data_IF_370266896151
#
_entry.id   IF_370266896151
#
_cell.length_a   1.000
_cell.length_b   1.000
_cell.length_c   1.000
_cell.angle_alpha   90.00
_cell.angle_beta   90.00
_cell.angle_gamma   90.00
#
_symmetry.space_group_name_H-M   'P 1'
#
loop_
_entity.id
_entity.type
_entity.pdbx_description
1 polymer ?
#
# COMPACT_ATOMS: atom_id res chain seq x y z
N UNK A 1 26.41 -4.11 -9.20
CA UNK A 1 25.04 -4.40 -7.94
C UNK A 1 25.76 -2.71 -6.42
N UNK A 2 25.15 -1.95 -6.94
CA UNK A 2 24.87 -0.87 -5.11
C UNK A 2 24.40 -1.76 -4.38
N UNK A 3 25.16 -2.53 -3.35
CA UNK A 3 24.55 -2.95 -2.10
C UNK A 3 23.77 -2.62 -1.63
N UNK A 4 22.50 -3.67 -1.87
CA UNK A 4 21.05 -3.02 -1.70
C UNK A 4 20.70 -3.52 0.15
N UNK A 5 20.38 -2.74 1.08
CA UNK A 5 20.38 -3.06 2.42
C UNK A 5 19.45 -4.30 2.86
N UNK A 6 19.44 -5.69 2.82
CA UNK A 6 18.20 -5.97 3.18
C UNK A 6 17.62 -6.20 4.31
N UNK A 7 17.86 -5.55 5.18
CA UNK A 7 17.77 -5.37 6.54
C UNK A 7 16.50 -4.17 6.73
N UNK A 8 16.92 -3.13 6.20
CA UNK A 8 15.77 -1.95 5.44
C UNK A 8 14.51 -2.52 4.38
N UNK A 9 14.92 -3.53 3.30
CA UNK A 9 13.74 -3.67 2.75
C UNK A 9 12.90 -5.17 3.35
N UNK A 10 13.49 -5.77 4.18
CA UNK A 10 12.14 -6.46 5.35
C UNK A 10 12.09 -5.59 6.47
N UNK A 11 12.25 -4.40 6.91
CA UNK A 11 11.65 -3.73 8.28
C UNK A 11 10.59 -2.94 7.16
N UNK A 12 10.98 -2.83 5.42
CA UNK A 12 9.69 -1.89 4.95
C UNK A 12 8.14 -2.83 4.61
N UNK A 13 8.78 -4.03 4.02
CA UNK A 13 7.64 -5.12 4.22
C UNK A 13 6.98 -5.44 5.61
N UNK A 14 7.62 -5.32 6.55
CA UNK A 14 7.13 -5.52 7.92
C UNK A 14 5.54 -4.45 8.15
N UNK A 15 6.40 -3.00 8.22
CA UNK A 15 5.57 -1.99 8.16
C UNK A 15 3.81 -1.99 7.02
N UNK A 16 4.81 -2.59 5.57
CA UNK A 16 3.69 -2.66 4.78
C UNK A 16 2.55 -3.83 4.85
N UNK A 17 3.05 -5.01 5.67
CA UNK A 17 1.98 -5.82 6.51
C UNK A 17 1.06 -5.05 7.01
N UNK A 18 1.88 -4.72 8.01
CA UNK A 18 0.86 -4.00 9.14
C UNK A 18 -0.70 -3.08 8.67
N UNK A 19 0.57 -2.26 7.38
CA UNK A 19 -0.37 -1.23 6.81
C UNK A 19 -1.66 -1.88 6.36
N UNK A 20 -1.33 -3.04 5.52
CA UNK A 20 -2.13 -4.03 4.51
C UNK A 20 -3.07 -4.96 5.73
N UNK A 21 -2.68 -5.07 6.83
CA UNK A 21 -3.68 -5.84 7.09
C UNK A 21 -4.89 -4.85 8.10
N UNK A 22 -4.35 -3.57 8.30
CA UNK A 22 -5.46 -2.62 8.50
C UNK A 22 -6.24 -2.09 7.58
N UNK A 23 -5.98 -1.59 6.58
CA UNK A 23 -6.59 -1.52 5.12
C UNK A 23 -7.56 -2.79 4.92
N UNK A 24 -6.94 -4.18 5.19
CA UNK A 24 -8.16 -5.03 4.94
C UNK A 24 -9.11 -5.18 5.85
N UNK A 25 -9.09 -4.57 7.10
CA UNK A 25 -10.14 -5.07 7.83
C UNK A 25 -11.18 -3.29 7.38
N UNK A 26 -10.43 -2.61 6.93
CA UNK A 26 -11.21 -1.01 6.41
C UNK A 26 -11.98 -1.50 5.16
N UNK A 27 -11.81 -2.12 4.76
CA UNK A 27 -12.14 -2.68 3.40
C UNK A 27 -13.51 -3.59 3.25
N UNK A 28 -12.89 -4.74 4.15
CA UNK A 28 -14.47 -5.55 4.68
C UNK A 28 -15.85 -4.40 5.47
N UNK A 29 -15.52 -3.95 6.28
CA UNK A 29 -16.19 -3.26 6.88
C UNK A 29 -16.80 -2.02 5.87
N UNK A 30 -15.77 -1.09 4.92
CA UNK A 30 -16.46 -0.89 3.69
C UNK A 30 -17.56 -1.59 2.57
N UNK A 31 -17.35 -2.71 2.35
CA UNK A 31 -18.17 -3.45 1.42
C UNK A 31 -19.33 -3.39 2.17
N UNK A 32 -19.29 -4.26 3.85
CA UNK A 32 -20.64 -4.75 4.55
C UNK A 32 -21.40 -3.22 4.48
N UNK A 33 -20.91 -2.05 5.11
CA UNK A 33 -21.18 -0.90 5.45
C UNK A 33 -22.12 0.10 4.38
N UNK A 34 -21.40 -0.23 2.96
CA UNK A 34 -21.55 0.39 1.68
C UNK A 34 -20.63 1.70 1.87
N UNK A 35 -20.84 2.19 0.98
CA UNK A 35 -19.38 3.15 0.43
C UNK A 35 -19.78 4.52 1.63
N UNK A 36 -20.77 4.59 2.05
CA UNK A 36 -20.83 5.86 2.54
C UNK A 36 -20.38 5.92 3.87
N UNK A 37 -19.89 4.71 4.10
CA UNK A 37 -19.25 4.49 5.64
C UNK A 37 -17.32 5.04 5.52
N UNK A 38 -16.98 5.30 4.20
CA UNK A 38 -15.63 6.42 3.62
C UNK A 38 -15.66 7.33 4.40
N UNK A 39 -16.52 7.77 4.92
CA UNK A 39 -16.87 9.41 5.64
C UNK A 39 -16.69 8.99 6.99
N UNK A 40 -17.02 7.86 7.63
CA UNK A 40 -17.26 7.56 9.22
C UNK A 40 -15.59 7.84 9.70
N UNK A 41 -15.86 8.10 10.57
CA UNK A 41 -14.98 8.49 11.79
C UNK A 41 -14.27 7.54 12.12
N UNK A 42 -14.60 6.26 11.85
CA UNK A 42 -14.02 5.13 12.30
C UNK A 42 -12.83 4.37 11.00
N UNK A 43 -14.03 4.64 9.78
CA UNK A 43 -12.74 4.56 8.46
C UNK A 43 -11.88 5.44 8.86
N UNK A 44 -12.06 7.03 8.67
CA UNK A 44 -11.27 7.44 8.13
C UNK A 44 -9.97 7.69 9.51
N UNK A 45 -10.33 7.75 10.44
CA UNK A 45 -8.87 7.02 12.00
C UNK A 45 -8.37 6.02 11.12
N UNK A 46 -8.62 4.45 10.43
CA UNK A 46 -7.89 4.15 10.42
C UNK A 46 -7.22 4.08 9.40
N UNK A 47 -7.16 5.37 8.20
CA UNK A 47 -6.80 6.18 7.27
C UNK A 47 -5.84 6.57 7.46
N UNK A 48 -5.95 7.66 8.58
CA UNK A 48 -5.18 8.38 9.01
C UNK A 48 -3.63 7.53 9.15
N UNK A 49 -4.21 6.18 10.29
CA UNK A 49 -3.01 5.43 10.39
C UNK A 49 -2.53 4.76 9.84
N UNK A 50 -3.25 4.39 8.34
CA UNK A 50 -2.41 4.06 7.13
C UNK A 50 -1.28 4.76 6.69
N UNK A 51 -1.84 6.07 7.09
CA UNK A 51 -1.36 6.81 6.15
C UNK A 51 0.16 7.61 7.36
N UNK A 52 -0.18 7.45 8.66
CA UNK A 52 1.05 7.71 9.22
C UNK A 52 1.78 6.47 9.24
N UNK A 53 1.61 5.11 8.43
CA UNK A 53 2.69 3.85 8.34
C UNK A 53 3.20 4.27 7.10
N UNK A 54 2.72 5.16 6.27
CA UNK A 54 3.22 5.31 4.98
C UNK A 54 4.94 5.77 5.02
N UNK A 55 4.89 6.73 6.06
CA UNK A 55 6.34 7.36 6.21
C UNK A 55 7.45 6.82 6.82
N UNK A 56 7.62 5.48 7.88
CA UNK A 56 8.16 4.45 7.62
C UNK A 56 8.33 3.68 6.71
N UNK A 57 7.61 3.19 6.05
CA UNK A 57 7.63 2.47 5.45
C UNK A 57 8.28 2.70 3.67
N UNK A 58 8.15 4.43 3.59
CA UNK A 58 8.77 4.87 2.44
C UNK A 58 10.55 5.25 3.24
N UNK A 59 10.82 5.44 4.38
CA UNK A 59 11.67 5.79 4.84
C UNK A 59 12.32 4.47 4.34
N UNK A 60 12.23 3.07 4.97
CA UNK A 60 12.97 2.14 4.85
C UNK A 60 13.24 1.63 3.20
N UNK A 61 12.58 1.90 2.74
CA UNK A 61 12.07 1.22 1.15
C UNK A 61 13.14 2.38 0.97
N UNK A 62 13.46 3.52 0.57
CA UNK A 62 14.25 4.84 0.59
C UNK A 62 15.62 4.04 0.99
N UNK A 63 15.98 3.70 2.18
CA UNK A 63 17.20 3.29 2.57
C UNK A 63 17.67 2.11 2.25
N UNK A 64 16.73 1.14 1.54
CA UNK A 64 17.19 0.22 0.90
C UNK A 64 18.44 0.09 0.18
N UNK A 65 18.06 1.23 -0.37
CA UNK A 65 18.88 1.75 -2.34
C UNK A 65 18.04 0.32 -2.88
N UNK A 66 16.82 0.76 -3.34
CA UNK A 66 15.82 0.05 -5.00
C UNK A 66 16.51 -0.14 -5.89
N UNK A 67 16.61 -0.88 -6.68
CA UNK A 67 16.45 -0.84 -8.01
C UNK A 67 15.50 0.46 -8.80
N UNK A 68 15.80 1.21 -9.70
CA UNK A 68 15.31 2.76 -10.03
C UNK A 68 15.18 3.02 -8.93
N UNK A 69 15.38 3.40 -7.73
CA UNK A 69 14.66 4.15 -6.11
C UNK A 69 14.53 5.66 -6.97
N UNK A 70 14.63 6.61 -8.02
CA UNK A 70 13.47 7.65 -8.24
C UNK A 70 12.42 7.53 -8.81
N UNK A 71 12.26 6.62 -9.05
CA UNK A 71 10.89 5.97 -9.31
C UNK A 71 9.66 5.81 -7.80
N UNK A 72 10.65 5.09 -6.86
CA UNK A 72 10.05 5.11 -5.80
C UNK A 72 9.54 6.13 -4.65
N UNK A 73 10.96 6.98 -4.80
CA UNK A 73 11.22 8.73 -4.61
C UNK A 73 10.15 9.42 -4.55
N UNK A 74 10.11 9.48 -6.09
CA UNK A 74 9.09 10.10 -6.80
C UNK A 74 7.76 10.22 -6.28
N UNK A 75 7.21 9.29 -6.54
CA UNK A 75 5.95 8.38 -6.79
C UNK A 75 5.11 8.33 -5.49
N UNK A 76 6.24 7.51 -4.40
CA UNK A 76 5.72 7.37 -2.91
C UNK A 76 5.48 9.11 -2.10
N UNK A 77 6.01 9.59 -2.48
CA UNK A 77 6.04 11.23 -1.97
C UNK A 77 4.84 12.24 -2.77
N UNK A 78 4.60 11.65 -4.14
CA UNK A 78 3.32 12.19 -4.42
C UNK A 78 2.05 11.54 -3.94
N UNK A 79 2.17 9.84 -4.07
CA UNK A 79 0.52 9.21 -2.55
C UNK A 79 0.78 10.19 -1.29
N UNK A 80 1.64 10.21 -1.08
CA UNK A 80 1.48 10.45 0.73
C UNK A 80 0.57 12.21 0.30
N UNK A 81 1.48 12.96 -0.15
CA UNK A 81 1.09 14.49 -0.10
C UNK A 81 -0.37 14.24 -0.74
N UNK A 82 -0.74 13.97 -1.96
CA UNK A 82 -2.40 13.81 -2.63
C UNK A 82 -3.00 12.88 -1.53
N UNK A 83 -2.82 11.73 -1.10
CA UNK A 83 -3.72 10.74 0.37
C UNK A 83 -3.88 12.11 1.38
N UNK A 84 -2.30 12.81 1.99
CA UNK A 84 -3.18 13.56 2.91
C UNK A 84 -4.06 14.72 2.81
N UNK A 85 -3.90 15.49 1.55
CA UNK A 85 -5.03 16.45 1.41
C UNK A 85 -5.92 15.97 0.91
N UNK A 86 -6.44 14.66 -0.01
CA UNK A 86 -7.80 13.77 0.45
C UNK A 86 -7.97 13.70 1.91
N UNK A 87 -7.36 13.31 2.90
CA UNK A 87 -7.83 12.95 4.42
C UNK A 87 -8.47 14.07 4.96
N UNK A 88 -7.49 15.25 5.05
CA UNK A 88 -7.60 16.67 5.56
C UNK A 88 -9.25 17.00 4.92
N UNK A 89 -9.44 16.93 3.25
CA UNK A 89 -10.60 17.11 2.94
C UNK A 89 -12.03 16.78 3.58
N UNK A 90 -11.71 14.74 3.52
CA UNK A 90 -12.37 13.90 4.04
C UNK A 90 -12.99 14.02 6.00
N UNK A 91 -11.94 14.25 6.48
CA UNK A 91 -12.24 14.51 8.00
C UNK A 91 -12.64 15.49 8.86
N UNK A 92 -12.85 16.75 7.75
CA UNK A 92 -12.49 18.30 8.55
C UNK A 92 -13.53 19.02 7.01
N UNK A 93 -14.02 18.40 6.25
CA UNK A 93 -15.06 19.20 5.66
C UNK A 93 -16.56 18.06 5.24
N UNK A 94 -15.83 16.51 5.54
CA UNK A 94 -16.70 15.69 5.54
C UNK A 94 -17.24 15.53 4.12
N UNK A 95 -16.58 15.51 3.04
CA UNK A 95 -16.89 15.84 1.73
C UNK A 95 -16.17 14.64 0.61
N UNK A 96 -17.12 14.34 0.16
CA UNK A 96 -16.53 12.52 -1.03
C UNK A 96 -15.48 12.96 -1.65
N UNK A 97 -15.47 13.96 -2.18
CA UNK A 97 -14.33 14.34 -2.81
C UNK A 97 -12.95 14.27 -2.07
N UNK A 98 -12.79 14.09 -0.74
CA UNK A 98 -11.76 14.03 -0.20
C UNK A 98 -11.40 12.37 -0.39
N UNK A 99 -12.35 11.49 -0.45
CA UNK A 99 -12.62 9.92 -0.63
C UNK A 99 -11.57 9.80 -2.19
N UNK A 100 -12.63 10.48 -2.80
CA UNK A 100 -11.86 10.26 -4.78
C UNK A 100 -10.47 10.70 -4.59
N UNK A 101 -10.07 11.93 -4.02
CA UNK A 101 -8.20 12.32 -3.60
C UNK A 101 -7.64 11.20 -3.50
N UNK A 102 -8.16 10.70 -2.61
CA UNK A 102 -7.23 9.84 -1.92
C UNK A 102 -7.52 8.49 -2.37
N UNK A 103 -8.20 7.88 -3.71
CA UNK A 103 -8.19 6.92 -4.50
C UNK A 103 -7.21 7.31 -5.61
N UNK A 104 -7.25 8.38 -5.94
CA UNK A 104 -6.17 9.21 -6.95
C UNK A 104 -4.92 8.94 -6.54
N UNK A 105 -4.46 9.15 -4.92
CA UNK A 105 -3.07 9.16 -4.59
C UNK A 105 -3.20 8.17 -4.66
N UNK A 106 -3.42 7.12 -4.43
CA UNK A 106 -3.27 5.65 -4.32
C UNK A 106 -3.16 4.79 -5.39
N UNK A 107 -3.20 5.20 -6.47
CA UNK A 107 -3.07 5.10 -8.00
C UNK A 107 -1.53 4.98 -8.36
N UNK A 108 -0.63 5.79 -7.49
CA UNK A 108 0.75 6.60 -7.50
C UNK A 108 1.56 5.17 -6.93
N UNK A 109 0.69 4.31 -6.02
CA UNK A 109 1.72 3.48 -4.87
C UNK A 109 2.09 2.28 -6.01
N UNK A 110 1.13 1.58 -7.27
CA UNK A 110 1.80 0.41 -7.66
C UNK A 110 3.10 0.96 -8.19
N UNK A 111 3.32 2.27 -8.90
CA UNK A 111 4.13 2.92 -9.72
C UNK A 111 5.43 2.72 -8.66
N UNK A 112 5.61 3.77 -7.78
CA UNK A 112 6.35 3.31 -6.76
C UNK A 112 6.90 1.93 -6.34
N UNK A 113 5.80 1.09 -6.06
CA UNK A 113 5.98 -0.78 -6.13
C UNK A 113 6.53 -1.12 -7.29
N UNK A 114 6.59 -0.49 -8.49
CA UNK A 114 7.65 -0.97 -9.70
C UNK A 114 9.41 -1.70 -8.93
N UNK A 115 10.08 -0.24 -8.45
CA UNK A 115 11.06 -0.60 -7.94
C UNK A 115 11.27 -1.26 -6.51
N UNK A 116 10.62 -1.43 -6.07
CA UNK A 116 10.15 -2.83 -4.91
C UNK A 116 10.28 -4.03 -5.26
N UNK A 117 9.29 -4.15 -6.76
CA UNK A 117 9.20 -5.31 -7.23
C UNK A 117 10.36 -5.88 -8.00
N UNK A 118 11.34 -4.68 -8.50
CA UNK A 118 12.46 -5.06 -9.55
C UNK A 118 13.48 -5.65 -8.54
N UNK A 119 13.18 -5.04 -7.47
CA UNK A 119 14.81 -5.15 -6.11
C UNK A 119 14.18 -6.98 -5.75
N UNK A 120 13.09 -6.88 -5.36
CA UNK A 120 12.41 -8.16 -4.75
C UNK A 120 12.24 -9.15 -5.61
N UNK A 121 12.30 -9.03 -7.03
CA UNK A 121 12.70 -10.18 -8.37
C UNK A 121 13.25 -10.93 -8.01
N UNK A 122 14.75 -10.11 -7.81
CA UNK A 122 15.76 -10.76 -8.05
C UNK A 122 15.97 -11.76 -6.79
N UNK A 123 15.23 -11.54 -5.61
CA UNK A 123 15.17 -12.44 -4.70
C UNK A 123 14.65 -13.73 -4.76
N UNK A 124 12.94 -13.52 -5.10
CA UNK A 124 12.49 -14.49 -5.51
C UNK A 124 10.95 -13.88 -6.05
N UNK A 125 10.74 -14.15 -7.41
CA UNK A 125 10.05 -14.45 -8.31
C UNK A 125 8.47 -14.06 -8.21
N UNK A 126 8.12 -15.26 -7.51
CA UNK A 126 6.51 -15.55 -7.26
C UNK A 126 6.22 -14.68 -6.28
N UNK A 127 7.04 -14.51 -5.31
CA UNK A 127 6.62 -13.54 -4.10
C UNK A 127 6.56 -12.31 -4.61
N UNK A 128 7.54 -11.57 -5.19
CA UNK A 128 7.44 -10.75 -5.52
C UNK A 128 6.26 -10.12 -6.37
N UNK A 129 6.06 -11.11 -7.51
CA UNK A 129 4.27 -10.70 -8.37
C UNK A 129 3.70 -10.78 -7.86
N UNK A 130 3.56 -11.78 -6.51
CA UNK A 130 1.98 -11.51 -5.99
C UNK A 130 2.26 -10.32 -4.98
N UNK A 131 3.10 -9.77 -4.16
CA UNK A 131 2.95 -8.41 -3.67
C UNK A 131 2.68 -7.33 -4.69
N UNK A 132 3.39 -7.46 -5.99
CA UNK A 132 2.96 -6.01 -6.74
C UNK A 132 1.82 -6.11 -7.63
N UNK A 133 1.37 -7.61 -8.26
CA UNK A 133 0.08 -7.40 -9.04
C UNK A 133 -0.94 -7.80 -8.12
N UNK A 134 -0.71 -8.18 -6.61
CA UNK A 134 -1.95 -7.65 -5.86
C UNK A 134 -1.81 -5.92 -5.20
N UNK A 135 -1.44 -5.34 -5.46
CA UNK A 135 -0.99 -3.74 -5.04
C UNK A 135 -1.74 -3.19 -6.53
N UNK A 136 -1.30 -3.56 -7.46
CA UNK A 136 -2.37 -3.17 -8.81
C UNK A 136 -3.73 -3.67 -8.49
N UNK A 137 -3.84 -4.65 -8.01
CA UNK A 137 -5.45 -5.50 -8.02
C UNK A 137 -6.07 -4.46 -7.28
N UNK A 138 -5.42 -4.35 -5.87
CA UNK A 138 -6.12 -3.44 -4.90
C UNK A 138 -6.26 -2.27 -5.64
N UNK A 139 -5.59 -1.33 -5.81
CA UNK A 139 -5.67 -0.11 -6.44
C UNK A 139 -6.62 -0.30 -7.21
N UNK A 140 -6.78 -0.82 -8.72
CA UNK A 140 -7.50 -0.47 -9.55
C UNK A 140 -9.45 -1.49 -9.28
N UNK A 141 -8.66 -1.92 -7.79
CA UNK A 141 -10.63 -2.66 -7.44
C UNK A 141 -10.92 -1.30 -6.27
N UNK A 142 -10.35 0.12 -6.18
CA UNK A 142 -10.74 0.74 -5.15
C UNK A 142 -12.16 1.41 -5.90
N UNK A 143 -11.84 2.21 -6.85
CA UNK A 143 -13.14 2.66 -7.43
C UNK A 143 -14.41 1.66 -7.70
N UNK A 144 -14.12 0.51 -7.78
CA UNK A 144 -15.04 -0.47 -7.84
C UNK A 144 -15.92 -0.38 -6.95
N UNK A 145 -15.71 0.14 -5.87
CA UNK A 145 -16.94 0.33 -4.59
C UNK A 145 -18.00 1.53 -4.80
N UNK A 146 -18.01 2.10 -5.77
CA UNK A 146 -19.18 2.68 -6.78
C UNK A 146 -19.84 1.92 -7.25
N UNK A 147 -19.93 1.23 -7.56
CA UNK A 147 -19.99 0.12 -8.79
C UNK A 147 -20.67 -1.48 -8.02
N UNK A 148 -20.26 -1.58 -6.67
CA UNK A 148 -20.86 -2.67 -5.62
C UNK A 148 -19.73 -3.93 -5.99
N UNK A 149 -18.67 -3.65 -6.88
CA UNK A 149 -17.73 -4.54 -7.20
C UNK A 149 -16.37 -4.25 -5.94
N UNK A 150 -16.61 -3.93 -4.84
CA UNK A 150 -15.77 -3.32 -3.80
C UNK A 150 -14.57 -4.76 -3.46
N UNK A 151 -15.30 -5.98 -3.62
CA UNK A 151 -14.59 -7.51 -3.29
C UNK A 151 -13.06 -7.47 -3.87
N UNK A 152 -12.78 -7.29 -5.46
CA UNK A 152 -12.17 -6.76 -5.96
C UNK A 152 -10.77 -6.26 -5.23
N UNK A 153 -10.84 -4.89 -4.88
CA UNK A 153 -9.71 -4.61 -3.89
C UNK A 153 -9.29 -5.65 -2.72
N UNK A 154 -10.28 -6.22 -2.12
CA UNK A 154 -10.25 -6.67 -0.94
C UNK A 154 -9.13 -8.05 -1.28
N UNK A 155 -9.56 -8.30 -2.51
CA UNK A 155 -8.62 -9.87 -3.47
C UNK A 155 -7.24 -9.87 -3.33
N UNK A 156 -7.01 -8.27 -4.37
CA UNK A 156 -5.61 -7.76 -4.58
C UNK A 156 -4.70 -7.46 -3.17
N UNK A 157 -5.35 -7.12 -1.86
CA UNK A 157 -5.01 -6.49 -0.86
C UNK A 157 -4.30 -8.13 -0.11
N UNK A 158 -5.67 -9.19 0.03
CA UNK A 158 -4.88 -10.45 0.11
C UNK A 158 -3.97 -11.21 -0.45
N UNK A 159 -3.99 -10.94 -1.90
CA UNK A 159 -2.90 -11.36 -2.78
C UNK A 159 -1.18 -10.69 -2.50
N UNK A 160 -2.05 -9.16 -2.22
CA UNK A 160 -0.51 -8.29 -2.01
C UNK A 160 0.31 -8.99 -0.85
N UNK A 161 -0.94 -9.11 0.58
CA UNK A 161 -0.18 -10.17 2.08
C UNK A 161 0.75 -11.00 2.06
N UNK A 162 0.01 -12.51 1.09
CA UNK A 162 0.77 -13.54 0.77
C UNK A 162 1.70 -13.07 0.13
N UNK A 163 1.97 -12.16 -0.92
CA UNK A 163 3.88 -11.80 -1.84
C UNK A 163 3.95 -11.40 -0.12
N UNK A 164 4.06 -10.66 0.73
CA UNK A 164 4.79 -9.63 1.92
C UNK A 164 5.07 -11.05 2.71
N UNK A 165 4.28 -11.59 3.56
CA UNK A 165 4.26 -12.65 4.35
C UNK A 165 5.40 -13.69 3.42
N UNK A 166 5.35 -14.00 2.14
CA UNK A 166 6.40 -14.97 1.41
C UNK A 166 7.87 -14.39 1.23
N UNK A 167 8.18 -12.56 1.17
CA UNK A 167 9.17 -12.32 1.17
C UNK A 167 9.72 -12.53 2.64
N UNK A 168 9.18 -12.03 3.66
CA UNK A 168 9.66 -12.06 5.03
C UNK A 168 10.08 -13.50 5.44
N UNK A 169 9.41 -14.30 4.92
CA UNK A 169 9.66 -15.76 5.59
C UNK A 169 11.22 -16.13 4.72
N UNK A 170 11.56 -15.68 3.78
CA UNK A 170 12.26 -15.77 2.49
C UNK A 170 13.72 -15.18 3.40
N UNK A 171 13.44 -13.89 3.42
CA UNK A 171 14.57 -13.26 4.54
C UNK A 171 14.86 -13.39 5.68
N UNK A 172 14.53 -14.08 6.28
CA UNK A 172 14.51 -15.07 7.65
C UNK A 172 15.68 -16.30 7.38
N UNK A 173 15.87 -16.87 6.20
CA UNK A 173 16.50 -18.08 5.97
C UNK A 173 17.89 -17.03 5.12
N UNK A 174 18.36 -16.13 4.96
CA UNK A 174 19.68 -15.98 4.29
C UNK A 174 20.13 -15.32 5.28
N UNK A 175 19.52 -14.79 6.29
CA UNK A 175 20.39 -13.59 7.95
C UNK A 175 20.59 -15.08 9.00
N UNK A 176 20.27 -16.07 8.89
CA UNK A 176 20.40 -16.94 9.60
C UNK A 176 21.43 -18.29 8.90
#
# INVERSE_FOLDING_TARGET
MKYMNPRYLRQGNYVSLIASLIIFFGLIYLEIEGISYALSSTFLLLMWIVWVLALPSFTYYHLTRLEKPKIMDYFAILAIIITLAGLIIATFLREFIGIEIIVAGYTFEPIAGISIYLTANKINKIFSSLFFWGAVIFTAGLPLYLVNFGYVSIIGDVIKMLGIVGLLSLSRKVLA
#
